data_IF_154950369972
#
_entry.id   IF_154950369972
#
_cell.length_a   1.000
_cell.length_b   1.000
_cell.length_c   1.000
_cell.angle_alpha   90.00
_cell.angle_beta   90.00
_cell.angle_gamma   90.00
#
_symmetry.space_group_name_H-M   'P 1'
#
loop_
_entity.id
_entity.type
_entity.pdbx_description
1 polymer ?
#
# COMPACT_ATOMS: atom_id res chain seq x y z
N UNK A 1 10.92 18.36 -15.65
CA UNK A 1 11.71 17.54 -16.11
C UNK A 1 10.70 16.43 -16.41
N UNK A 2 10.32 15.90 -17.59
CA UNK A 2 9.20 15.01 -17.99
C UNK A 2 9.60 13.61 -17.44
N UNK A 3 9.46 13.26 -16.06
CA UNK A 3 9.75 11.46 -16.34
C UNK A 3 8.90 10.70 -17.04
N UNK A 4 10.10 10.13 -18.04
CA UNK A 4 9.33 8.86 -18.94
C UNK A 4 8.94 7.95 -17.85
N UNK A 5 7.65 7.65 -18.00
CA UNK A 5 7.30 6.56 -17.46
C UNK A 5 8.09 5.06 -17.73
N UNK A 6 8.92 4.38 -17.09
CA UNK A 6 9.54 3.01 -17.33
C UNK A 6 8.35 2.24 -17.94
N UNK A 7 8.38 1.86 -19.54
CA UNK A 7 7.81 1.24 -20.14
C UNK A 7 8.46 -0.48 -19.51
N UNK A 8 7.80 -1.32 -18.81
CA UNK A 8 8.15 -2.55 -18.22
C UNK A 8 7.72 -3.35 -19.59
N UNK A 9 9.22 -3.93 -20.03
CA UNK A 9 9.43 -4.96 -21.63
C UNK A 9 8.79 -6.38 -21.32
N UNK A 10 8.74 -7.31 -22.14
CA UNK A 10 8.50 -8.68 -22.04
C UNK A 10 9.53 -9.20 -21.13
N UNK A 11 10.90 -8.58 -21.88
CA UNK A 11 12.57 -8.59 -21.36
C UNK A 11 12.60 -8.50 -19.65
N UNK A 12 11.81 -7.72 -19.32
CA UNK A 12 11.75 -7.66 -17.97
C UNK A 12 11.26 -8.66 -16.98
N UNK A 13 10.15 -9.08 -17.48
CA UNK A 13 9.82 -10.19 -17.39
C UNK A 13 10.13 -11.26 -16.91
N UNK A 14 10.73 -11.57 -18.02
CA UNK A 14 11.50 -13.05 -18.11
C UNK A 14 13.20 -13.02 -17.62
N UNK A 15 13.56 -11.59 -17.29
CA UNK A 15 14.69 -11.57 -16.04
C UNK A 15 14.08 -11.80 -14.45
N UNK A 16 12.69 -11.30 -14.56
CA UNK A 16 12.25 -11.65 -13.00
C UNK A 16 11.97 -13.25 -12.67
N UNK A 17 11.84 -14.63 -13.83
CA UNK A 17 12.11 -15.26 -13.33
C UNK A 17 13.37 -16.51 -12.82
N UNK A 18 14.35 -15.59 -13.54
CA UNK A 18 15.55 -15.96 -12.98
C UNK A 18 16.38 -15.44 -11.49
N UNK A 19 15.89 -14.40 -11.13
CA UNK A 19 16.33 -13.52 -10.26
C UNK A 19 15.63 -14.82 -8.69
N UNK A 20 16.66 -15.26 -8.15
CA UNK A 20 16.47 -16.44 -7.20
C UNK A 20 15.99 -15.96 -5.95
N UNK A 21 15.82 -16.67 -5.02
CA UNK A 21 15.38 -16.41 -3.77
C UNK A 21 14.94 -15.29 -2.75
N UNK A 22 15.70 -14.29 -2.98
CA UNK A 22 15.92 -12.73 -2.50
C UNK A 22 14.50 -12.07 -3.38
N UNK A 23 14.26 -12.65 -4.52
CA UNK A 23 13.18 -11.67 -5.15
C UNK A 23 11.58 -12.06 -4.53
N UNK A 24 11.67 -13.19 -3.56
CA UNK A 24 10.48 -13.62 -2.62
C UNK A 24 9.69 -12.60 -2.22
N UNK A 25 9.61 -11.08 -1.76
CA UNK A 25 9.03 -10.14 -0.79
C UNK A 25 8.44 -9.55 -2.43
N UNK A 26 7.99 -9.71 -3.27
CA UNK A 26 7.68 -9.30 -4.73
C UNK A 26 6.63 -10.04 -5.34
N UNK A 27 5.86 -11.14 -4.37
CA UNK A 27 4.65 -11.82 -4.64
C UNK A 27 5.17 -13.39 -4.98
N UNK A 28 6.04 -13.69 -4.85
CA UNK A 28 6.64 -15.16 -5.18
C UNK A 28 6.70 -16.35 -4.41
N UNK A 29 7.11 -15.73 -3.08
CA UNK A 29 6.80 -17.02 -2.12
C UNK A 29 6.49 -16.20 -0.78
N UNK A 30 5.65 -14.66 -0.66
CA UNK A 30 4.89 -14.95 0.65
C UNK A 30 4.40 -15.84 0.79
N UNK A 31 4.64 -16.54 2.14
CA UNK A 31 3.18 -17.25 2.72
C UNK A 31 2.10 -16.78 2.32
N UNK A 32 1.14 -17.77 2.04
CA UNK A 32 -0.34 -16.67 1.36
C UNK A 32 -0.91 -16.11 2.53
N UNK A 33 -0.22 -15.35 3.75
CA UNK A 33 -0.61 -14.58 4.85
C UNK A 33 0.40 -13.53 4.28
N UNK A 34 0.97 -13.02 3.76
CA UNK A 34 1.58 -11.57 3.99
C UNK A 34 0.63 -11.07 2.78
N UNK A 35 -0.19 -10.15 3.42
CA UNK A 35 -0.78 -9.34 3.04
C UNK A 35 -0.91 -8.06 3.09
N UNK A 36 -0.49 -7.46 1.60
CA UNK A 36 -0.74 -5.86 1.61
C UNK A 36 -2.05 -5.71 1.88
N UNK A 37 -2.60 -4.43 2.62
CA UNK A 37 -3.70 -3.98 3.06
C UNK A 37 -4.78 -3.94 1.40
N UNK A 38 -5.44 -5.33 1.74
CA UNK A 38 -6.52 -5.67 0.71
C UNK A 38 -6.09 -6.54 0.02
N UNK A 39 -5.24 -7.76 0.45
CA UNK A 39 -5.16 -8.97 -0.20
C UNK A 39 -3.34 -9.06 -0.95
N UNK A 40 -3.00 -10.17 -1.59
CA UNK A 40 -1.75 -10.46 -2.11
C UNK A 40 -1.53 -9.58 -3.21
N UNK A 41 0.09 -9.74 -2.96
CA UNK A 41 0.15 -8.61 -5.05
C UNK A 41 0.32 -9.73 -5.75
N UNK A 42 -1.05 -8.38 -6.36
CA UNK A 42 -1.23 -8.29 -8.00
C UNK A 42 -0.81 -8.65 -8.59
N UNK A 43 -1.21 -8.77 -10.31
CA UNK A 43 0.03 -8.82 -11.30
C UNK A 43 0.76 -8.04 -11.67
N UNK A 44 0.06 -6.18 -12.28
CA UNK A 44 0.39 -5.15 -12.08
C UNK A 44 1.62 -4.83 -10.78
N UNK A 45 1.75 -5.48 -9.59
CA UNK A 45 2.30 -4.91 -8.80
C UNK A 45 3.63 -5.72 -8.51
N UNK A 46 3.32 -7.31 -9.38
CA UNK A 46 4.42 -8.23 -9.80
C UNK A 46 5.26 -7.42 -10.91
N UNK A 47 4.67 -6.97 -11.72
CA UNK A 47 5.83 -6.56 -13.13
C UNK A 47 6.26 -5.40 -12.69
N UNK A 48 5.73 -4.75 -12.20
CA UNK A 48 6.40 -3.65 -11.40
C UNK A 48 7.60 -3.47 -10.43
N UNK A 49 7.54 -4.97 -9.79
CA UNK A 49 8.41 -5.07 -8.89
C UNK A 49 9.92 -5.60 -9.65
N UNK A 50 9.49 -6.39 -10.86
CA UNK A 50 10.93 -6.82 -11.79
C UNK A 50 11.73 -6.13 -11.90
N UNK A 51 11.67 -5.00 -11.92
CA UNK A 51 12.63 -4.15 -12.42
C UNK A 51 13.76 -3.95 -10.96
N UNK A 52 15.21 -4.15 -11.00
CA UNK A 52 15.52 -3.93 -10.13
C UNK A 52 16.10 -3.12 -9.32
N UNK A 53 15.98 -2.07 -10.28
CA UNK A 53 16.33 -0.36 -9.68
C UNK A 53 15.18 -0.20 -8.80
N UNK A 54 14.14 -0.65 -8.79
CA UNK A 54 12.73 -0.31 -7.92
C UNK A 54 12.59 -1.27 -6.42
N UNK A 55 14.06 -2.26 -6.23
CA UNK A 55 13.69 -3.26 -5.06
C UNK A 55 13.87 -2.74 -3.85
N UNK A 56 14.99 -1.74 -3.84
CA UNK A 56 15.25 -1.12 -2.58
C UNK A 56 13.64 -0.64 -2.05
N UNK A 57 12.74 0.45 -2.89
CA UNK A 57 11.78 1.12 -2.58
C UNK A 57 10.48 -0.04 -2.39
N UNK A 58 10.71 -1.05 -3.13
CA UNK A 58 9.65 -1.78 -2.87
C UNK A 58 9.18 -2.75 -1.85
N UNK A 59 10.99 -3.08 -0.97
CA UNK A 59 11.07 -3.61 0.03
C UNK A 59 10.46 -2.77 1.41
N UNK A 60 10.72 -2.15 1.24
CA UNK A 60 10.69 -0.52 2.28
C UNK A 60 9.20 -0.40 2.07
N UNK A 61 8.46 -0.54 0.95
CA UNK A 61 6.83 -0.17 0.74
C UNK A 61 6.36 -1.42 1.22
N UNK A 62 6.81 -2.54 1.09
CA UNK A 62 6.50 -4.08 2.54
C UNK A 62 6.16 -3.95 3.59
N UNK A 63 7.69 -3.36 3.92
CA UNK A 63 8.16 -3.00 5.39
C UNK A 63 7.01 -2.21 6.14
N UNK A 64 6.65 -1.29 5.14
CA UNK A 64 5.71 -0.06 5.57
C UNK A 64 4.45 -0.50 5.81
N UNK A 65 4.01 -1.76 5.10
CA UNK A 65 2.60 -2.21 5.21
C UNK A 65 2.58 -3.38 6.50
N UNK A 66 3.73 -3.80 6.83
CA UNK A 66 3.92 -4.72 7.67
C UNK A 66 3.69 -3.54 8.89
N UNK A 67 4.21 -2.34 9.47
CA UNK A 67 4.09 -1.33 10.34
C UNK A 67 2.70 -0.96 10.09
N UNK A 68 1.90 -0.68 9.13
CA UNK A 68 0.58 -0.07 9.13
C UNK A 68 -0.18 -0.84 9.76
N UNK A 69 0.00 -2.44 9.30
CA UNK A 69 -1.04 -3.67 9.94
C UNK A 69 -0.64 -3.88 11.37
N UNK A 70 0.82 -3.74 11.39
CA UNK A 70 0.70 -3.85 13.40
C UNK A 70 0.69 -2.87 14.46
N UNK A 71 0.21 -1.73 13.65
CA UNK A 71 -0.27 -0.77 14.45
C UNK A 71 -1.91 -0.99 13.95
N UNK A 72 -2.72 -1.07 13.28
CA UNK A 72 -4.05 -1.52 12.69
C UNK A 72 -4.25 -3.02 14.19
N UNK A 73 -3.64 -4.28 14.06
CA UNK A 73 -3.68 -5.00 15.37
C UNK A 73 -3.98 -4.49 16.47
N UNK A 74 -3.03 -3.70 17.05
CA UNK A 74 -2.75 -2.51 17.97
C UNK A 74 -3.79 -1.52 18.74
N UNK A 75 -4.52 -0.96 17.65
CA UNK A 75 -5.20 0.09 17.79
C UNK A 75 -6.99 -0.74 17.57
N UNK A 76 -6.87 -1.53 17.13
CA UNK A 76 -8.16 -2.13 16.60
C UNK A 76 -8.76 -3.44 17.18
N UNK A 77 -8.56 -4.00 17.90
CA UNK A 77 -8.14 -5.52 18.41
C UNK A 77 -9.58 -6.40 18.04
N UNK A 78 -10.21 -5.42 18.04
CA UNK A 78 -12.15 -5.80 18.04
C UNK A 78 -12.50 -6.02 16.60
N UNK A 79 -11.80 -5.09 16.00
CA UNK A 79 -12.33 -5.22 14.54
C UNK A 79 -11.17 -5.81 14.00
N UNK A 80 -11.68 -6.73 13.07
CA UNK A 80 -11.31 -7.91 12.29
C UNK A 80 -11.86 -8.22 10.67
N UNK A 81 -12.63 -7.09 10.37
CA UNK A 81 -13.37 -7.15 9.02
C UNK A 81 -12.43 -6.62 8.18
N UNK A 82 -12.66 -6.91 6.49
CA UNK A 82 -12.56 -5.85 5.61
C UNK A 82 -13.79 -4.34 5.84
N UNK A 83 -12.93 -3.99 5.05
CA UNK A 83 -14.13 -2.69 4.58
C UNK A 83 -14.53 -1.91 6.08
N UNK A 84 -14.10 -2.60 7.15
CA UNK A 84 -14.64 -1.55 8.48
C UNK A 84 -13.09 -0.48 8.88
N UNK A 85 -13.33 0.34 9.77
CA UNK A 85 -12.68 0.94 10.44
C UNK A 85 -11.30 0.84 10.46
N UNK A 86 -11.11 -0.30 10.98
CA UNK A 86 -9.37 -0.83 10.94
C UNK A 86 -9.06 -1.05 9.58
N UNK A 87 -9.10 -1.35 9.09
CA UNK A 87 -9.13 -1.38 6.77
C UNK A 87 -8.74 0.11 6.96
N UNK A 88 -9.98 1.21 7.03
CA UNK A 88 -9.47 2.17 6.27
C UNK A 88 -8.13 2.92 7.35
N UNK A 89 -7.66 2.56 8.41
CA UNK A 89 -6.69 3.10 9.01
C UNK A 89 -5.66 2.32 8.24
N UNK A 90 -5.57 1.10 8.36
CA UNK A 90 -4.27 0.31 7.80
C UNK A 90 -4.13 1.46 6.05
N UNK A 91 -4.99 1.19 5.21
CA UNK A 91 -4.76 2.00 4.21
C UNK A 91 -4.67 3.48 3.97
N UNK A 92 -4.89 4.10 4.98
CA UNK A 92 -4.53 5.82 5.27
C UNK A 92 -3.39 5.50 5.98
N UNK A 93 -2.73 4.91 6.72
CA UNK A 93 -1.96 4.54 7.55
C UNK A 93 -0.34 4.28 6.53
N UNK A 94 -0.28 3.36 5.74
CA UNK A 94 -0.11 2.48 4.62
C UNK A 94 0.48 3.68 3.34
N UNK A 95 0.04 4.73 3.13
CA UNK A 95 -0.37 5.30 1.90
C UNK A 95 0.85 6.45 2.62
N UNK A 96 0.45 7.25 4.03
CA UNK A 96 1.13 8.18 4.92
C UNK A 96 2.79 7.74 4.72
N UNK A 97 2.62 6.55 5.44
CA UNK A 97 4.40 6.43 5.97
C UNK A 97 5.21 5.88 4.25
N UNK A 98 4.48 5.81 3.03
CA UNK A 98 4.86 5.86 2.22
C UNK A 98 5.24 6.96 1.65
N UNK A 99 4.51 7.85 1.70
CA UNK A 99 5.06 9.32 1.20
C UNK A 99 5.90 9.95 2.16
N UNK A 100 5.48 9.74 3.63
CA UNK A 100 6.44 10.17 4.40
C UNK A 100 8.47 9.85 3.85
N UNK A 101 8.36 8.38 3.25
CA UNK A 101 9.67 7.81 3.12
C UNK A 101 10.13 8.33 1.62
N UNK A 102 9.32 7.76 1.00
CA UNK A 102 9.53 8.34 -0.55
C UNK A 102 8.77 9.31 -1.42
N UNK A 103 8.10 10.05 -1.01
CA UNK A 103 7.30 10.99 -1.36
C UNK A 103 6.17 10.86 -1.80
N UNK A 104 4.80 11.63 -2.15
CA UNK A 104 3.21 11.11 -2.44
C UNK A 104 3.77 10.47 -3.87
N UNK A 105 4.17 11.05 -5.03
CA UNK A 105 4.34 10.05 -5.93
C UNK A 105 4.73 8.87 -5.98
N UNK A 106 5.20 8.66 -5.00
CA UNK A 106 5.46 6.91 -4.95
C UNK A 106 4.66 6.35 -4.31
N UNK A 107 3.84 7.04 -3.18
CA UNK A 107 2.74 6.22 -2.44
C UNK A 107 1.83 6.28 -3.28
N UNK A 108 1.22 7.23 -4.28
CA UNK A 108 0.15 6.93 -5.66
C UNK A 108 0.41 6.23 -6.34
N UNK A 109 1.90 5.86 -6.87
CA UNK A 109 2.15 4.81 -7.51
C UNK A 109 2.02 3.60 -7.11
N UNK A 110 2.43 3.35 -6.28
CA UNK A 110 1.87 1.80 -5.32
C UNK A 110 0.75 1.44 -4.90
N UNK A 111 -0.01 2.67 -4.14
CA UNK A 111 -1.16 2.07 -3.81
C UNK A 111 -2.02 2.25 -5.02
N UNK A 112 -2.33 3.18 -6.25
CA UNK A 112 -3.07 2.80 -7.34
C UNK A 112 -2.50 1.46 -7.74
N UNK A 113 -1.19 0.67 -7.70
CA UNK A 113 -1.33 -0.40 -8.44
C UNK A 113 -1.72 -1.35 -7.93
N UNK A 114 -1.73 -1.22 -6.33
CA UNK A 114 -2.77 -2.23 -5.62
C UNK A 114 -4.17 -2.47 -6.27
N UNK A 115 -4.26 -1.22 -6.37
CA UNK A 115 -5.85 -1.32 -7.08
C UNK A 115 -5.65 -1.94 -8.29
N UNK A 116 -5.01 -1.76 -8.98
CA UNK A 116 -4.96 -2.06 -10.42
C UNK A 116 -5.86 -3.44 -11.15
N UNK A 117 -6.27 -3.71 -11.72
CA UNK A 117 -6.89 -4.76 -12.12
C UNK A 117 -8.34 -4.93 -11.42
N UNK A 118 -8.72 -4.21 -10.28
CA UNK A 118 -9.61 -4.17 -9.20
C UNK A 118 -10.79 -3.49 -9.96
N UNK A 119 -12.54 -4.30 -9.65
CA UNK A 119 -13.50 -3.15 -10.51
C UNK A 119 -13.46 -1.90 -9.51
N UNK A 120 -13.19 -0.95 -10.19
CA UNK A 120 -13.70 0.91 -10.13
C UNK A 120 -14.91 1.12 -9.37
N UNK A 121 -15.73 0.57 -9.46
CA UNK A 121 -17.18 0.53 -8.93
C UNK A 121 -17.56 -0.19 -7.79
N UNK A 122 -16.38 -1.17 -7.52
CA UNK A 122 -16.61 -1.93 -6.04
C UNK A 122 -16.56 -0.87 -5.66
N UNK A 123 -17.19 -0.89 -4.00
CA UNK A 123 -17.08 -0.18 -2.95
C UNK A 123 -16.03 -0.16 -2.52
N UNK A 124 -15.21 -1.55 -1.94
CA UNK A 124 -14.40 -1.51 -0.88
C UNK A 124 -13.36 -0.80 -1.50
N UNK A 125 -12.61 -0.97 -3.37
CA UNK A 125 -12.04 -0.06 -3.91
C UNK A 125 -11.83 1.02 -4.13
N UNK A 126 -13.11 1.68 -3.85
CA UNK A 126 -13.51 3.09 -3.71
C UNK A 126 -13.19 3.93 -2.12
N UNK A 127 -13.43 3.08 -1.45
CA UNK A 127 -12.66 3.14 0.35
C UNK A 127 -11.33 3.02 0.05
N UNK A 128 -10.67 2.17 -0.49
CA UNK A 128 -9.19 2.22 -0.06
C UNK A 128 -8.27 3.30 -1.06
N UNK A 129 -9.11 3.61 -1.92
CA UNK A 129 -8.68 4.81 -3.09
C UNK A 129 -8.69 6.18 -2.25
N UNK A 130 -9.61 6.24 -1.23
CA UNK A 130 -10.19 7.19 -0.50
C UNK A 130 -9.35 7.55 0.62
N UNK A 131 -8.94 6.61 0.90
CA UNK A 131 -8.53 6.47 2.56
C UNK A 131 -6.83 6.58 2.03
N UNK A 132 -6.21 5.78 1.27
CA UNK A 132 -4.86 6.06 0.75
C UNK A 132 -4.80 7.57 0.18
N UNK A 133 -5.24 8.42 -0.18
CA UNK A 133 -5.31 9.67 -0.80
C UNK A 133 -5.30 10.64 0.86
N UNK A 134 -6.28 10.05 1.41
CA UNK A 134 -6.11 10.93 3.22
C UNK A 134 -4.71 10.96 3.72
N UNK A 135 -4.69 9.77 3.55
CA UNK A 135 -2.94 9.10 3.97
C UNK A 135 -1.57 9.87 3.44
N UNK A 136 -1.51 9.92 2.12
CA UNK A 136 -1.06 10.77 1.20
C UNK A 136 -0.98 12.47 1.88
N UNK A 137 -2.45 13.10 1.78
CA UNK A 137 -2.03 14.61 2.16
C UNK A 137 -1.77 14.49 3.81
N UNK A 138 -2.13 13.82 4.67
CA UNK A 138 -1.16 13.61 5.84
C UNK A 138 -0.07 13.68 5.61
N UNK A 139 0.72 12.74 4.94
CA UNK A 139 2.20 12.50 4.73
C UNK A 139 2.87 13.79 4.11
N UNK A 140 2.33 14.59 3.19
CA UNK A 140 2.78 15.86 2.48
C UNK A 140 3.09 16.66 3.63
N UNK A 141 1.89 17.05 4.72
CA UNK A 141 2.03 18.12 5.41
C UNK A 141 3.26 18.68 6.55
N UNK A 142 4.64 17.56 6.03
CA UNK A 142 5.37 17.73 6.56
C UNK A 142 5.40 16.64 8.10
N UNK A 143 4.81 15.93 8.28
CA UNK A 143 4.42 15.24 9.38
C UNK A 143 5.41 14.14 9.45
N UNK A 144 5.36 13.66 10.93
CA UNK A 144 5.96 12.57 10.99
C UNK A 144 5.49 10.93 10.76
N UNK A 145 6.11 10.36 11.20
CA UNK A 145 5.24 8.80 11.23
C UNK A 145 4.12 8.44 11.98
N UNK A 146 4.50 9.05 13.35
CA UNK A 146 3.94 9.46 14.32
C UNK A 146 2.57 10.46 14.16
N UNK A 147 2.59 11.26 14.04
CA UNK A 147 1.71 12.41 13.24
C UNK A 147 0.81 11.41 12.27
N UNK A 148 1.55 10.66 11.35
CA UNK A 148 0.56 10.24 10.60
C UNK A 148 -0.60 9.43 11.18
N UNK A 149 0.41 8.28 11.86
CA UNK A 149 -0.55 6.77 12.45
C UNK A 149 -1.70 7.72 12.93
N UNK A 150 -1.18 8.58 14.41
CA UNK A 150 -2.19 9.21 14.95
C UNK A 150 -3.37 10.55 14.44
N UNK A 151 -2.75 10.80 13.11
CA UNK A 151 -4.10 11.41 12.40
C UNK A 151 -4.76 10.39 11.68
N UNK A 152 -4.33 9.63 10.86
CA UNK A 152 -5.20 8.26 10.15
C UNK A 152 -6.06 7.81 11.51
N UNK A 153 -5.64 6.96 12.59
CA UNK A 153 -6.47 6.90 13.40
C UNK A 153 -7.22 7.89 14.38
N UNK A 154 -7.35 8.90 14.72
CA UNK A 154 -8.22 9.70 14.74
C UNK A 154 -9.66 10.10 13.62
N UNK A 155 -8.91 10.19 12.87
CA UNK A 155 -9.58 10.07 11.78
C UNK A 155 -10.73 8.83 11.13
N UNK A 156 -10.07 7.72 11.58
CA UNK A 156 -10.43 6.38 12.00
C UNK A 156 -11.96 6.07 12.60
N UNK A 157 -11.67 6.92 13.92
CA UNK A 157 -12.72 6.77 15.01
C UNK A 157 -13.12 7.47 14.85
N UNK A 158 -13.03 8.62 14.23
CA UNK A 158 -14.40 9.90 13.78
C UNK A 158 -15.14 10.30 12.95
N UNK A 159 -15.11 9.14 11.87
CA UNK A 159 -15.63 8.86 10.85
C UNK A 159 -15.21 9.88 9.66
N UNK A 160 -13.79 10.17 9.99
CA UNK A 160 -13.36 10.97 8.56
C UNK A 160 -12.71 10.29 7.49
N UNK A 161 -12.74 8.78 7.44
CA UNK A 161 -11.72 7.99 6.96
C UNK A 161 -13.35 6.98 6.27
N UNK A 162 -13.58 6.73 4.89
CA UNK A 162 -14.39 5.93 4.29
C UNK A 162 -14.52 4.67 4.78
N UNK A 163 -15.62 3.89 5.04
CA UNK A 163 -15.84 2.52 5.46
C UNK A 163 -16.80 2.68 4.52
N UNK A 164 -16.84 0.75 4.06
CA UNK A 164 -18.47 -0.01 3.50
C UNK A 164 -19.11 -0.49 4.32
N UNK A 165 -18.65 -1.37 5.62
CA UNK A 165 -19.36 -2.00 6.83
C UNK A 165 -18.69 -0.83 8.03
N UNK A 166 -20.22 -0.66 8.40
CA UNK A 166 -19.71 -0.15 9.74
C UNK A 166 -20.66 -0.97 10.80
#
# INVERSE_FOLDING_TARGET
MSGQADTITPTDAANYAELGSDGARCGQNAPETQDYPGGGANWPEIRYCSAPSRWKIRNSVSDLADQAEEQERALFPDDKGEDDRADAFRHCAWAGLITIKHGADKAREFTNRHEEGNDKNNPSVKMDLENNATGIAYGENGATESDVLENCHTAAISGGLTVVVK
#
